data_IF_623308368020
#
_entry.id   IF_623308368020
#
_cell.length_a   1.000
_cell.length_b   1.000
_cell.length_c   1.000
_cell.angle_alpha   90.00
_cell.angle_beta   90.00
_cell.angle_gamma   90.00
#
_symmetry.space_group_name_H-M   'P 1'
#
loop_
_entity.id
_entity.type
_entity.pdbx_description
1 polymer ?
#
# COMPACT_ATOMS: atom_id res chain seq x y z
N UNK A 1 28.50 20.24 27.51
CA UNK A 1 27.59 20.80 26.68
C UNK A 1 27.99 20.53 24.95
N UNK A 2 28.38 20.98 24.10
CA UNK A 2 28.92 20.67 22.86
C UNK A 2 29.27 19.62 22.72
N UNK A 3 30.31 19.22 23.01
CA UNK A 3 30.86 18.45 22.87
C UNK A 3 30.21 17.06 23.47
N UNK A 4 29.65 17.15 24.57
CA UNK A 4 28.88 15.91 24.88
C UNK A 4 27.96 15.68 23.81
N UNK A 5 27.17 17.20 23.18
CA UNK A 5 25.90 16.63 22.34
C UNK A 5 26.61 16.33 20.94
N UNK A 6 27.74 16.27 20.66
CA UNK A 6 28.44 15.88 19.44
C UNK A 6 28.61 14.13 19.77
N UNK A 7 29.22 13.77 20.53
CA UNK A 7 29.19 12.34 21.09
C UNK A 7 27.95 11.89 21.04
N UNK A 8 27.27 12.51 21.67
CA UNK A 8 25.41 11.73 21.83
C UNK A 8 24.55 11.73 20.23
N UNK A 9 25.12 12.68 19.20
CA UNK A 9 24.69 12.73 18.15
C UNK A 9 25.51 11.71 16.98
N UNK A 10 26.97 11.52 17.11
CA UNK A 10 27.54 10.15 16.87
C UNK A 10 27.00 8.73 17.01
N UNK A 11 26.47 8.75 18.48
CA UNK A 11 26.31 7.24 18.60
C UNK A 11 24.64 7.24 17.93
N UNK A 12 24.06 8.46 17.77
CA UNK A 12 22.68 8.14 17.38
C UNK A 12 22.86 7.51 16.11
N UNK A 13 23.42 8.44 14.83
CA UNK A 13 23.61 8.36 13.93
C UNK A 13 24.68 6.63 13.57
N UNK A 14 25.24 6.20 14.68
CA UNK A 14 25.64 4.46 14.37
C UNK A 14 24.65 3.81 14.70
N UNK A 15 23.75 4.15 15.56
CA UNK A 15 22.47 3.39 15.70
C UNK A 15 21.37 3.49 14.27
N UNK A 16 21.37 5.07 13.89
CA UNK A 16 20.53 4.93 12.46
C UNK A 16 21.09 4.14 11.27
N UNK A 17 22.34 3.95 10.97
CA UNK A 17 23.04 3.10 10.50
C UNK A 17 22.95 1.64 10.19
N UNK A 18 23.09 1.35 11.68
CA UNK A 18 22.89 -0.20 11.77
C UNK A 18 21.08 -0.45 12.02
N UNK A 19 20.43 0.70 12.00
CA UNK A 19 19.10 0.17 11.80
C UNK A 19 18.54 0.24 10.60
N UNK A 20 18.88 0.92 9.39
CA UNK A 20 19.37 0.98 7.95
C UNK A 20 19.84 -0.25 7.15
N UNK A 21 20.73 -0.57 7.95
CA UNK A 21 21.05 -2.15 7.29
C UNK A 21 20.42 -3.33 7.99
N UNK A 22 19.94 -3.29 9.03
CA UNK A 22 18.66 -4.43 9.46
C UNK A 22 17.45 -4.29 8.61
N UNK A 23 17.09 -3.02 8.70
CA UNK A 23 15.73 -3.01 7.41
C UNK A 23 15.78 -3.19 5.94
N UNK A 24 17.35 -3.31 5.44
CA UNK A 24 17.46 -3.17 4.23
C UNK A 24 17.54 -4.98 4.34
N UNK A 25 18.20 -5.78 5.31
CA UNK A 25 18.47 -7.34 4.97
C UNK A 25 17.44 -7.43 5.10
N UNK A 26 16.43 -7.30 6.23
CA UNK A 26 14.93 -7.44 6.35
C UNK A 26 13.85 -7.36 4.78
N UNK A 27 14.29 -5.91 3.95
CA UNK A 27 13.57 -5.74 2.91
C UNK A 27 14.24 -7.14 1.87
N UNK A 28 15.39 -7.19 1.81
CA UNK A 28 15.88 -8.07 0.45
C UNK A 28 15.64 -9.48 1.13
N UNK A 29 15.45 -10.21 2.07
CA UNK A 29 15.19 -11.58 2.59
C UNK A 29 13.69 -11.46 2.33
N UNK A 30 12.81 -10.71 2.50
CA UNK A 30 11.34 -10.83 2.33
C UNK A 30 11.30 -10.75 0.49
N UNK A 31 11.81 -10.46 0.10
CA UNK A 31 11.79 -10.22 -1.57
C UNK A 31 12.43 -11.06 -2.04
N UNK A 32 13.10 -11.88 -1.51
CA UNK A 32 13.69 -13.46 -2.01
C UNK A 32 12.69 -14.37 -1.77
N UNK A 33 12.30 -14.41 -0.46
CA UNK A 33 11.74 -15.41 -0.08
C UNK A 33 10.04 -15.36 -0.84
N UNK A 34 9.61 -14.32 -1.74
CA UNK A 34 8.23 -13.54 -2.07
C UNK A 34 8.74 -14.36 -3.66
N UNK A 35 10.07 -14.31 -3.88
CA UNK A 35 10.35 -14.53 -5.31
C UNK A 35 10.62 -16.41 -5.55
N UNK A 36 10.92 -16.89 -4.52
CA UNK A 36 10.99 -17.98 -4.13
C UNK A 36 9.72 -18.94 -4.47
N UNK A 37 8.85 -18.27 -3.35
CA UNK A 37 7.24 -17.90 -3.45
C UNK A 37 6.59 -18.37 -4.73
N UNK A 38 6.84 -17.00 -5.95
CA UNK A 38 6.21 -17.46 -7.24
C UNK A 38 6.95 -18.29 -7.95
N UNK A 39 7.65 -18.96 -8.24
CA UNK A 39 8.62 -19.66 -8.84
C UNK A 39 7.41 -21.20 -8.41
N UNK A 40 7.56 -21.40 -7.70
CA UNK A 40 7.20 -22.18 -7.13
C UNK A 40 5.56 -22.42 -7.00
N UNK A 41 5.05 -21.34 -7.12
CA UNK A 41 3.63 -21.26 -7.80
C UNK A 41 2.96 -20.66 -8.68
N UNK A 42 3.39 -20.34 -9.76
CA UNK A 42 3.23 -20.21 -10.95
C UNK A 42 2.09 -19.76 -11.36
N UNK A 43 1.49 -20.79 -11.54
CA UNK A 43 -0.35 -20.27 -11.89
C UNK A 43 -0.83 -19.45 -11.05
N UNK A 44 -0.94 -19.82 -9.66
CA UNK A 44 -1.38 -18.73 -8.82
C UNK A 44 -1.24 -17.18 -8.79
N UNK A 45 0.07 -17.28 -9.21
CA UNK A 45 0.89 -15.62 -9.22
C UNK A 45 -0.01 -15.20 -10.58
N UNK A 46 -0.23 -16.46 -11.56
CA UNK A 46 -0.73 -15.22 -12.48
C UNK A 46 -1.96 -14.89 -12.20
N UNK A 47 -2.78 -16.35 -11.39
CA UNK A 47 -4.19 -15.55 -11.06
C UNK A 47 -4.32 -14.70 -9.80
N UNK A 48 -3.55 -14.14 -9.05
CA UNK A 48 -3.14 -13.13 -8.38
C UNK A 48 -2.92 -11.88 -9.58
N UNK A 49 -2.63 -11.98 -10.88
CA UNK A 49 -2.56 -10.73 -11.25
C UNK A 49 -3.93 -10.21 -12.35
N UNK A 50 -4.67 -11.75 -12.40
CA UNK A 50 -5.53 -11.16 -13.03
C UNK A 50 -6.84 -10.99 -11.94
N UNK A 51 -6.52 -11.50 -10.74
CA UNK A 51 -7.67 -10.60 -9.68
C UNK A 51 -6.90 -9.57 -9.40
N UNK A 52 -6.08 -9.39 -9.64
CA UNK A 52 -5.45 -7.48 -9.09
C UNK A 52 -6.22 -6.70 -10.22
N UNK A 53 -6.00 -7.18 -11.20
CA UNK A 53 -6.57 -6.17 -12.79
C UNK A 53 -8.05 -6.24 -12.93
N UNK A 54 -8.97 -7.34 -12.04
CA UNK A 54 -10.56 -7.41 -12.17
C UNK A 54 -10.50 -6.47 -10.85
N UNK A 55 -10.14 -6.93 -9.66
CA UNK A 55 -10.94 -6.00 -8.69
C UNK A 55 -10.28 -4.02 -8.69
N UNK A 56 -8.89 -3.80 -9.86
CA UNK A 56 -8.99 -2.52 -10.18
C UNK A 56 -10.34 -1.89 -10.50
N UNK A 57 -10.36 -2.77 -11.92
CA UNK A 57 -11.51 -2.06 -12.70
C UNK A 57 -12.76 -2.24 -11.37
N UNK A 58 -13.19 -2.92 -11.07
CA UNK A 58 -13.93 -2.80 -9.96
C UNK A 58 -14.24 -1.78 -8.52
N UNK A 59 -12.39 -0.95 -8.29
CA UNK A 59 -12.34 0.09 -7.61
C UNK A 59 -12.87 1.62 -8.41
N UNK A 60 -12.50 1.28 -9.40
CA UNK A 60 -12.88 2.39 -10.53
C UNK A 60 -14.21 2.54 -10.81
N UNK A 61 -15.07 1.74 -10.69
CA UNK A 61 -16.44 1.77 -10.61
C UNK A 61 -16.98 2.30 -9.20
N UNK A 62 -16.09 1.86 -8.87
CA UNK A 62 -16.85 1.81 -6.65
C UNK A 62 -16.45 3.50 -6.36
N UNK A 63 -15.02 4.34 -7.07
CA UNK A 63 -14.94 5.44 -7.00
C UNK A 63 -15.65 6.54 -7.53
N UNK A 64 -15.93 6.13 -8.82
CA UNK A 64 -17.16 6.72 -9.88
C UNK A 64 -18.51 6.78 -9.16
N UNK A 65 -19.10 5.94 -8.40
CA UNK A 65 -20.33 5.89 -7.45
C UNK A 65 -20.13 6.65 -5.88
N UNK A 66 -18.98 6.84 -5.78
CA UNK A 66 -18.92 7.32 -4.56
C UNK A 66 -18.46 8.48 -4.92
N UNK A 67 -17.99 9.08 -5.80
CA UNK A 67 -17.61 10.54 -6.46
C UNK A 67 -18.89 10.78 -6.78
N UNK A 68 -20.28 10.38 -7.42
CA UNK A 68 -21.49 11.34 -8.01
C UNK A 68 -22.22 10.88 -6.71
N UNK A 69 -22.02 10.55 -5.38
CA UNK A 69 -22.66 10.66 -4.36
C UNK A 69 -22.18 11.82 -3.22
N UNK A 70 -21.27 11.99 -3.38
CA UNK A 70 -20.48 13.17 -3.00
C UNK A 70 -20.88 14.49 -4.02
N UNK A 71 -21.39 14.62 -4.69
CA UNK A 71 -21.86 15.74 -5.62
C UNK A 71 -23.23 15.42 -5.44
N UNK A 72 -23.85 14.41 -4.87
CA UNK A 72 -25.34 14.98 -4.57
C UNK A 72 -25.39 15.55 -3.47
N UNK A 73 -24.42 14.79 -2.94
CA UNK A 73 -24.88 15.36 -1.16
C UNK A 73 -23.82 16.08 -0.63
N UNK A 74 -22.84 16.87 -1.33
CA UNK A 74 -22.11 17.84 -0.96
C UNK A 74 -22.19 19.02 0.42
N UNK A 75 -23.55 19.86 -0.23
CA UNK A 75 -24.13 20.55 1.09
C UNK A 75 -24.64 19.73 2.15
N UNK A 76 -25.29 18.69 2.06
CA UNK A 76 -25.57 18.24 3.43
C UNK A 76 -24.50 17.73 4.37
N UNK A 77 -23.60 17.19 3.62
CA UNK A 77 -22.44 17.01 4.54
C UNK A 77 -21.23 17.89 5.14
N UNK A 78 -21.63 19.09 4.10
CA UNK A 78 -20.91 20.52 4.69
C UNK A 78 -21.79 21.14 6.04
N UNK A 79 -22.54 20.92 6.05
CA UNK A 79 -24.01 21.55 7.48
C UNK A 79 -23.81 20.64 8.47
N UNK A 80 -23.56 18.95 7.73
CA UNK A 80 -24.28 17.92 8.88
C UNK A 80 -22.94 16.72 9.10
N UNK A 81 -22.29 17.16 10.53
CA UNK A 81 -21.83 16.22 10.90
C UNK A 81 -22.05 14.74 11.33
N UNK A 82 -23.34 14.44 10.78
CA UNK A 82 -23.90 13.07 11.05
C UNK A 82 -24.16 12.37 9.43
N UNK A 83 -24.20 13.23 8.83
CA UNK A 83 -24.13 12.84 7.30
C UNK A 83 -22.81 12.59 6.80
N UNK A 84 -21.58 13.77 6.96
CA UNK A 84 -20.49 13.25 6.87
C UNK A 84 -20.12 11.74 7.54
N UNK A 85 -20.34 11.62 8.50
CA UNK A 85 -19.75 10.36 9.54
C UNK A 85 -20.73 9.05 8.81
N UNK A 86 -22.25 9.12 8.38
CA UNK A 86 -22.75 8.29 7.49
C UNK A 86 -21.95 7.17 6.51
N UNK A 87 -21.49 8.86 5.88
CA UNK A 87 -20.96 8.72 4.25
C UNK A 87 -19.42 7.71 4.44
N UNK A 88 -18.86 8.22 5.80
CA UNK A 88 -17.30 7.86 5.99
C UNK A 88 -17.21 6.75 6.64
N UNK A 89 -18.44 5.99 7.52
CA UNK A 89 -18.78 4.85 7.84
C UNK A 89 -19.19 3.70 6.65
N UNK A 90 -19.93 4.50 5.52
CA UNK A 90 -20.88 3.45 4.60
C UNK A 90 -19.24 3.00 3.95
N UNK A 91 -18.67 4.03 3.30
CA UNK A 91 -17.75 3.95 2.19
C UNK A 91 -16.28 3.46 2.47
N UNK A 92 -15.78 4.60 3.73
CA UNK A 92 -14.15 4.58 3.99
C UNK A 92 -13.79 2.90 4.72
N UNK A 93 -14.29 2.26 5.39
CA UNK A 93 -13.86 0.84 5.32
C UNK A 93 -13.64 -0.01 4.35
N UNK A 94 -14.47 0.19 3.22
CA UNK A 94 -15.05 -0.61 2.13
C UNK A 94 -13.65 -0.73 0.98
N UNK A 95 -13.50 1.00 1.14
CA UNK A 95 -12.37 1.59 0.60
C UNK A 95 -11.58 1.33 0.55
N UNK A 96 -11.11 1.17 1.83
CA UNK A 96 -10.31 1.35 2.35
C UNK A 96 -9.27 -0.77 2.37
N UNK A 97 -10.37 -1.48 2.32
CA UNK A 97 -10.02 -2.70 2.60
C UNK A 97 -9.79 -3.21 0.95
N UNK A 98 -10.77 -2.71 -0.12
CA UNK A 98 -10.38 -2.87 -1.37
C UNK A 98 -9.14 -2.75 -1.69
N UNK A 99 -8.61 -1.41 -1.74
CA UNK A 99 -7.08 -1.24 -1.92
C UNK A 99 -6.42 -2.58 -1.30
N UNK A 100 -6.17 -2.35 -0.42
CA UNK A 100 -5.63 -3.82 0.74
C UNK A 100 -5.61 -5.09 0.23
N UNK A 101 -6.70 -5.56 -0.16
CA UNK A 101 -6.90 -6.59 -1.22
C UNK A 101 -6.10 -7.12 -2.38
N UNK A 102 -6.10 -5.11 -3.04
CA UNK A 102 -5.56 -5.39 -4.60
C UNK A 102 -3.74 -5.42 -4.24
N UNK A 103 -3.44 -4.52 -3.38
CA UNK A 103 -2.72 -4.44 -2.88
C UNK A 103 -1.34 -6.13 -2.69
N UNK A 104 -2.14 -6.76 -1.86
CA UNK A 104 -2.18 -8.31 -1.29
C UNK A 104 -2.12 -8.93 -2.77
N UNK A 105 -2.61 -9.07 -4.20
CA UNK A 105 -2.60 -9.48 -5.14
C UNK A 105 -1.79 -9.17 -5.77
N UNK A 106 -1.36 -7.45 -5.96
CA UNK A 106 -0.23 -7.04 -6.81
C UNK A 106 1.65 -7.62 -6.52
N UNK A 107 0.82 -7.80 -5.11
CA UNK A 107 2.53 -8.07 -4.24
C UNK A 107 2.74 -9.68 -4.81
N UNK A 108 1.51 -10.49 -4.63
CA UNK A 108 1.84 -11.55 -5.27
C UNK A 108 1.72 -11.77 -6.38
N UNK A 109 1.31 -11.13 -7.27
CA UNK A 109 1.39 -11.33 -8.50
C UNK A 109 2.41 -10.73 -9.36
N UNK A 110 3.45 -9.61 -8.76
CA UNK A 110 4.73 -9.13 -9.87
C UNK A 110 5.71 -9.79 -9.83
N UNK A 111 6.13 -9.85 -11.21
CA UNK A 111 7.77 -10.62 -11.59
C UNK A 111 8.60 -9.36 -11.03
N UNK A 112 9.97 -9.71 -10.94
CA UNK A 112 10.70 -8.40 -10.22
C UNK A 112 11.37 -8.05 -12.03
N UNK A 113 10.28 -8.41 -13.27
CA UNK A 113 11.52 -7.65 -14.65
C UNK A 113 10.02 -6.86 -15.08
N UNK A 114 9.33 -5.91 -14.92
CA UNK A 114 9.25 -4.58 -15.23
C UNK A 114 9.84 -3.46 -14.94
N UNK A 115 10.82 -3.59 -14.07
CA UNK A 115 11.71 -2.25 -14.17
C UNK A 115 13.07 -2.76 -15.01
N UNK A 116 12.98 -3.18 -15.92
CA UNK A 116 13.94 -3.57 -16.98
C UNK A 116 13.74 -3.03 -18.33
N UNK A 117 12.45 -2.06 -18.28
CA UNK A 117 11.99 -1.55 -19.58
C UNK A 117 12.03 0.02 -19.72
N UNK A 118 12.79 0.37 -18.78
CA UNK A 118 13.34 1.43 -18.69
C UNK A 118 15.02 2.22 -18.85
N UNK A 119 15.79 1.85 -19.53
CA UNK A 119 17.36 2.10 -19.76
C UNK A 119 17.17 2.36 -20.96
#
# INVERSE_FOLDING_TARGET
MLREVLAAQDRTNELLEELVSVMAASHKQRAQELHQWKNANPELSAACRDAAEQLSRVQVDYLERITQEIDDTADDMSYGEFMMNEFVDRFGPRLAHLNGMIQVFAQLSSAPNDAKSQA
#
